data_IF_119051458480
#
_entry.id   IF_119051458480
#
_cell.length_a   1.000
_cell.length_b   1.000
_cell.length_c   1.000
_cell.angle_alpha   90.00
_cell.angle_beta   90.00
_cell.angle_gamma   90.00
#
_symmetry.space_group_name_H-M   'P 1'
#
loop_
_entity.id
_entity.type
_entity.pdbx_description
1 polymer ?
#
# COMPACT_ATOMS: atom_id res chain seq x y z
N UNK A 1 -18.93 28.76 -15.49
CA UNK A 1 -19.66 27.10 -15.40
C UNK A 1 -18.61 26.18 -15.25
N UNK A 2 -18.26 26.03 -13.63
CA UNK A 2 -17.29 25.81 -13.06
C UNK A 2 -17.05 24.56 -12.81
N UNK A 3 -15.69 23.65 -13.10
CA UNK A 3 -15.96 22.18 -12.47
C UNK A 3 -14.71 22.32 -12.25
N UNK A 4 -13.84 22.94 -11.30
CA UNK A 4 -12.70 22.37 -10.68
C UNK A 4 -12.98 20.81 -9.90
N UNK A 5 -12.47 19.35 -10.43
CA UNK A 5 -12.18 18.76 -10.18
C UNK A 5 -10.95 19.15 -8.98
N UNK A 6 -10.82 18.90 -8.27
CA UNK A 6 -10.01 18.12 -6.87
C UNK A 6 -10.05 17.36 -6.72
N UNK A 7 -8.95 16.51 -7.34
CA UNK A 7 -8.12 15.08 -7.55
C UNK A 7 -6.93 15.31 -6.32
N UNK A 8 -7.89 14.93 -5.14
CA UNK A 8 -7.53 14.59 -3.67
C UNK A 8 -7.40 13.26 -3.64
N UNK A 9 -6.37 12.67 -4.37
CA UNK A 9 -5.06 11.47 -4.60
C UNK A 9 -4.51 11.17 -2.93
N UNK A 10 -5.41 10.65 -1.77
CA UNK A 10 -4.78 10.60 -0.27
C UNK A 10 -4.07 9.45 -0.61
N UNK A 11 -2.72 9.97 -0.87
CA UNK A 11 -1.24 8.84 -0.90
C UNK A 11 -0.48 9.35 0.83
N UNK A 12 -0.51 8.23 1.35
CA UNK A 12 0.42 8.42 2.87
C UNK A 12 1.77 8.26 2.18
N UNK A 13 2.49 9.07 2.16
CA UNK A 13 3.83 8.91 1.98
C UNK A 13 4.47 8.67 3.22
N UNK A 14 4.96 7.31 3.13
CA UNK A 14 6.18 6.96 4.23
C UNK A 14 6.94 7.56 3.98
N UNK A 15 7.00 9.01 4.65
CA UNK A 15 8.48 9.68 4.19
C UNK A 15 9.76 8.98 4.82
N UNK A 16 9.28 8.15 6.53
CA UNK A 16 10.48 7.87 7.19
C UNK A 16 10.88 6.08 6.97
N UNK A 17 11.01 5.56 5.37
CA UNK A 17 12.30 4.85 5.73
C UNK A 17 13.41 4.66 6.45
N UNK A 18 13.58 5.54 6.68
CA UNK A 18 15.53 5.58 7.60
C UNK A 18 15.33 5.45 9.16
N UNK A 19 13.87 6.23 9.68
CA UNK A 19 13.21 5.54 11.22
C UNK A 19 13.38 4.68 11.49
N UNK A 20 12.70 3.74 9.99
CA UNK A 20 12.25 1.77 10.49
C UNK A 20 13.42 1.26 9.94
N UNK A 21 14.36 1.79 9.11
CA UNK A 21 15.94 0.80 9.50
C UNK A 21 16.47 0.97 10.72
N UNK A 22 16.41 2.36 11.46
CA UNK A 22 16.98 2.41 12.60
C UNK A 22 16.56 1.69 13.80
N UNK A 23 14.70 1.63 14.01
CA UNK A 23 14.52 0.73 14.76
C UNK A 23 14.44 -0.33 14.91
N UNK A 24 14.75 -0.91 13.59
CA UNK A 24 15.03 -2.66 12.93
C UNK A 24 16.14 -3.11 13.39
N UNK A 25 17.24 -2.12 13.37
CA UNK A 25 18.98 -2.13 13.41
C UNK A 25 19.24 -1.72 14.69
N UNK A 26 18.52 -2.10 15.87
CA UNK A 26 19.36 -1.42 17.30
C UNK A 26 20.53 -2.33 17.39
N UNK A 27 21.60 -1.60 17.41
CA UNK A 27 23.05 -2.36 18.19
C UNK A 27 22.92 -3.07 19.15
N UNK A 28 22.50 -4.25 19.15
CA UNK A 28 22.47 -5.21 20.29
C UNK A 28 21.48 -6.36 20.52
N UNK A 29 20.41 -5.86 19.26
CA UNK A 29 19.79 -7.31 18.99
C UNK A 29 20.68 -8.50 18.42
N UNK A 30 20.09 -9.52 18.93
CA UNK A 30 21.20 -11.29 18.32
C UNK A 30 20.43 -11.34 17.09
N UNK A 31 20.18 -10.92 16.02
CA UNK A 31 19.81 -11.52 14.96
C UNK A 31 20.51 -12.82 14.55
N UNK A 32 19.97 -13.93 15.04
CA UNK A 32 20.48 -15.31 14.57
C UNK A 32 19.81 -15.55 13.15
N UNK A 33 20.84 -15.11 12.55
CA UNK A 33 21.01 -15.25 11.09
C UNK A 33 20.08 -17.07 10.79
N UNK A 34 18.32 -16.76 10.45
CA UNK A 34 18.05 -18.32 10.48
C UNK A 34 18.44 -18.89 9.58
N UNK A 35 19.33 -20.07 8.83
CA UNK A 35 19.63 -21.11 8.08
C UNK A 35 18.41 -22.05 7.73
N UNK A 36 17.88 -22.35 8.24
CA UNK A 36 16.60 -23.00 7.89
C UNK A 36 15.50 -22.52 8.59
N UNK A 37 14.25 -22.81 8.09
CA UNK A 37 13.02 -22.59 8.96
C UNK A 37 12.04 -21.60 8.04
N UNK A 38 11.12 -21.35 8.52
CA UNK A 38 10.39 -20.61 8.15
C UNK A 38 10.71 -18.82 8.53
N UNK A 39 10.69 -18.20 7.13
CA UNK A 39 11.81 -16.97 7.41
C UNK A 39 10.47 -15.27 8.31
N UNK A 40 9.96 -16.20 8.63
CA UNK A 40 8.47 -15.77 9.80
C UNK A 40 8.16 -16.85 10.35
N UNK A 41 8.43 -16.94 11.74
CA UNK A 41 7.79 -17.57 12.68
C UNK A 41 6.48 -17.00 13.12
N UNK A 42 5.67 -16.97 12.19
CA UNK A 42 4.15 -16.13 13.19
C UNK A 42 3.67 -17.07 12.01
N UNK A 43 1.99 -16.67 12.58
CA UNK A 43 0.61 -17.43 11.94
C UNK A 43 -0.01 -16.34 11.11
N UNK A 44 -1.18 -17.21 10.31
CA UNK A 44 -2.10 -16.06 9.43
C UNK A 44 -2.74 -15.14 10.72
N UNK A 45 -3.31 -16.14 11.38
CA UNK A 45 -4.30 -14.82 12.30
C UNK A 45 -3.46 -13.79 12.86
N UNK A 46 -1.76 -14.22 13.02
CA UNK A 46 -0.95 -12.97 14.28
C UNK A 46 -1.15 -12.08 13.47
N UNK A 47 -0.88 -12.33 11.85
CA UNK A 47 -0.12 -11.40 11.04
C UNK A 47 -1.90 -10.37 10.88
N UNK A 48 -3.08 -11.04 10.50
CA UNK A 48 -4.16 -10.70 10.04
C UNK A 48 -4.52 -9.43 11.49
N UNK A 49 -4.20 -10.03 13.30
CA UNK A 49 -4.36 -9.18 14.21
C UNK A 49 -3.54 -7.73 14.08
N UNK A 50 -2.35 -8.19 13.91
CA UNK A 50 -1.14 -7.07 14.14
C UNK A 50 -1.44 -5.92 13.08
N UNK A 51 -2.02 -6.25 11.92
CA UNK A 51 -2.57 -5.43 10.76
C UNK A 51 -3.32 -4.68 11.41
N UNK A 52 -4.99 -5.80 11.84
CA UNK A 52 -6.05 -4.47 12.19
C UNK A 52 -5.69 -3.81 13.35
N UNK A 53 -4.30 -4.12 14.50
CA UNK A 53 -4.55 -3.56 15.38
C UNK A 53 -3.18 -1.97 14.90
N UNK A 54 -2.25 -2.43 14.18
CA UNK A 54 -2.10 -0.88 13.56
C UNK A 54 -2.68 -0.22 12.86
N UNK A 55 -3.70 -0.99 11.42
CA UNK A 55 -4.93 0.46 11.19
C UNK A 55 -5.38 1.16 12.24
N UNK A 56 -5.80 0.55 13.34
CA UNK A 56 -6.57 0.84 14.44
C UNK A 56 -5.79 1.95 14.94
N UNK A 57 -4.70 1.59 15.08
CA UNK A 57 -3.19 2.76 16.01
C UNK A 57 -3.58 3.93 14.68
N UNK A 58 -3.16 3.74 13.49
CA UNK A 58 -3.12 5.02 12.72
C UNK A 58 -4.38 5.84 12.44
N UNK A 59 -5.36 5.01 12.77
CA UNK A 59 -7.09 5.75 12.79
C UNK A 59 -6.95 6.50 14.40
N UNK A 60 -6.58 6.51 15.09
CA UNK A 60 -6.32 6.92 16.26
C UNK A 60 -5.74 8.01 16.23
N UNK A 61 -4.19 8.23 15.90
CA UNK A 61 -3.44 8.98 15.49
C UNK A 61 -4.09 10.42 14.50
N UNK A 62 -5.09 9.44 13.08
CA UNK A 62 -5.22 10.60 12.35
C UNK A 62 -6.59 11.54 12.71
N UNK A 63 -7.41 10.83 14.10
CA UNK A 63 -8.43 11.45 14.62
C UNK A 63 -7.34 12.42 15.39
N UNK A 64 -6.60 12.01 16.19
CA UNK A 64 -5.87 13.27 17.10
C UNK A 64 -5.74 14.87 15.96
N UNK A 65 -4.83 14.18 14.81
CA UNK A 65 -4.27 15.32 14.32
C UNK A 65 -5.29 15.96 13.41
N UNK A 66 -6.52 15.43 13.47
CA UNK A 66 -7.62 15.99 12.52
C UNK A 66 -8.16 17.07 13.44
N UNK A 67 -8.30 16.88 14.81
CA UNK A 67 -8.92 17.29 16.16
C UNK A 67 -7.84 18.52 16.36
N UNK A 68 -6.71 18.60 16.28
CA UNK A 68 -5.39 19.55 16.28
C UNK A 68 -5.72 20.82 15.47
N UNK A 69 -5.61 20.21 14.36
CA UNK A 69 -5.88 21.04 13.07
C UNK A 69 -7.28 21.85 12.82
N UNK A 70 -8.44 21.13 13.42
CA UNK A 70 -9.35 21.79 13.76
C UNK A 70 -10.11 21.85 12.48
N UNK A 71 -10.12 20.41 11.88
CA UNK A 71 -10.74 19.60 10.59
C UNK A 71 -11.68 18.06 10.99
N UNK A 72 -12.56 18.39 9.94
CA UNK A 72 -13.38 16.55 10.60
C UNK A 72 -13.13 15.95 9.80
N UNK A 73 -12.59 14.67 10.36
CA UNK A 73 -11.68 13.04 10.05
C UNK A 73 -12.68 12.75 8.70
N UNK A 74 -12.05 12.76 7.92
CA UNK A 74 -12.32 12.23 6.24
C UNK A 74 -13.36 11.19 6.13
N UNK A 75 -14.63 10.76 5.83
CA UNK A 75 -14.96 9.58 6.25
C UNK A 75 -14.75 8.68 5.42
N UNK A 76 -14.55 7.70 5.95
CA UNK A 76 -13.81 6.22 5.54
C UNK A 76 -12.54 6.15 5.05
N UNK A 77 -11.66 6.89 5.81
CA UNK A 77 -10.05 6.81 5.64
C UNK A 77 -9.60 5.87 6.89
N UNK A 78 -8.66 4.90 6.13
CA UNK A 78 -8.09 3.87 7.23
C UNK A 78 -9.72 3.12 8.02
N UNK A 79 -10.86 3.17 7.40
CA UNK A 79 -11.69 2.29 7.69
C UNK A 79 -11.89 1.10 7.13
N UNK A 80 -11.87 0.20 7.36
CA UNK A 80 -11.92 -1.53 6.56
C UNK A 80 -11.07 -1.98 5.73
N UNK A 81 -10.01 -1.15 6.03
CA UNK A 81 -8.79 -1.53 5.42
C UNK A 81 -8.08 -3.00 6.14
N UNK A 82 -7.95 -3.39 4.85
CA UNK A 82 -7.27 -5.40 4.97
C UNK A 82 -6.06 -5.48 4.04
N UNK A 83 -5.34 -6.39 4.82
CA UNK A 83 -4.08 -6.68 4.11
C UNK A 83 -3.89 -7.04 2.81
N UNK A 84 -5.04 -7.73 2.22
CA UNK A 84 -5.06 -7.73 0.53
C UNK A 84 -4.93 -6.33 0.12
N UNK A 85 -5.44 -5.51 0.11
CA UNK A 85 -5.79 -3.91 -0.42
C UNK A 85 -4.07 -3.31 -0.33
N UNK A 86 -3.32 -3.87 0.51
CA UNK A 86 -1.80 -3.62 0.02
C UNK A 86 -1.21 -4.15 -1.44
N UNK A 87 -1.94 -5.67 -1.69
CA UNK A 87 -1.69 -5.99 -2.70
C UNK A 87 -2.11 -5.47 -4.13
N UNK A 88 -3.64 -5.71 -3.79
CA UNK A 88 -4.31 -4.11 -4.73
C UNK A 88 -3.44 -3.12 -5.15
N UNK A 89 -3.30 -2.01 -4.42
CA UNK A 89 -3.08 -0.46 -4.11
C UNK A 89 -1.23 -0.78 -5.24
N UNK A 90 -0.37 -1.91 -4.36
CA UNK A 90 0.73 -2.13 -5.38
C UNK A 90 1.08 -2.12 -6.93
N UNK A 91 -0.43 -3.12 -6.93
CA UNK A 91 -0.45 -3.84 -7.99
C UNK A 91 -0.89 -2.41 -9.32
N UNK A 92 -2.06 -1.77 -8.56
CA UNK A 92 -2.54 -0.67 -9.39
C UNK A 92 -1.37 0.87 -9.92
N UNK A 93 -0.42 1.31 -8.52
CA UNK A 93 0.68 1.84 -8.80
C UNK A 93 1.66 1.67 -10.04
N UNK A 94 2.06 -0.42 -10.16
CA UNK A 94 3.04 -0.59 -11.03
C UNK A 94 2.18 -0.69 -12.38
N UNK A 95 0.91 -1.14 -12.42
CA UNK A 95 0.11 -1.02 -13.58
C UNK A 95 0.62 0.35 -14.44
N UNK A 96 0.41 1.27 -13.84
CA UNK A 96 0.53 2.78 -14.28
C UNK A 96 2.15 3.11 -14.87
N UNK A 97 2.78 2.10 -14.43
CA UNK A 97 4.62 2.08 -15.62
C UNK A 97 4.65 1.09 -15.91
N UNK A 98 3.80 -0.18 -16.19
CA UNK A 98 4.45 -1.26 -16.22
C UNK A 98 3.33 -1.57 -17.48
N UNK A 99 3.50 -2.17 -18.56
CA UNK A 99 3.23 -3.44 -19.33
C UNK A 99 1.72 -4.42 -19.18
N UNK A 100 0.88 -4.63 -19.05
CA UNK A 100 0.39 -6.19 -18.58
C UNK A 100 1.33 -7.31 -18.39
N UNK A 101 2.01 -7.30 -19.63
CA UNK A 101 3.25 -9.02 -19.19
C UNK A 101 4.02 -8.88 -18.53
N UNK A 102 4.75 -7.66 -18.38
CA UNK A 102 5.70 -7.01 -17.02
C UNK A 102 5.12 -7.30 -16.01
N UNK A 103 3.93 -6.62 -15.57
CA UNK A 103 3.19 -6.64 -14.67
C UNK A 103 2.87 -8.10 -13.97
N UNK A 104 2.56 -8.76 -14.99
CA UNK A 104 2.30 -10.15 -14.83
C UNK A 104 3.56 -10.57 -13.69
N UNK A 105 4.68 -10.56 -14.85
CA UNK A 105 5.89 -11.07 -14.25
C UNK A 105 6.38 -10.72 -12.69
N UNK A 106 6.20 -9.57 -12.42
CA UNK A 106 6.43 -8.99 -11.29
C UNK A 106 5.80 -9.01 -10.28
N UNK A 107 4.33 -9.73 -10.39
CA UNK A 107 3.07 -9.65 -9.36
C UNK A 107 3.01 -11.38 -9.23
N UNK A 108 3.73 -12.01 -10.00
CA UNK A 108 3.61 -13.18 -9.94
C UNK A 108 1.79 -14.01 -10.19
N UNK A 109 1.40 -13.55 -11.09
CA UNK A 109 0.11 -14.11 -11.44
C UNK A 109 0.25 -14.57 -12.56
N UNK A 110 -0.22 -16.24 -12.91
CA UNK A 110 -0.56 -17.05 -14.06
C UNK A 110 -1.21 -16.47 -14.95
N UNK A 111 -2.40 -15.57 -14.44
CA UNK A 111 -3.71 -15.32 -15.28
C UNK A 111 -3.55 -14.09 -15.59
N UNK A 112 -3.95 -13.42 -16.82
CA UNK A 112 -4.17 -12.39 -17.34
C UNK A 112 -5.23 -11.25 -16.62
N UNK A 113 -6.17 -12.48 -16.53
CA UNK A 113 -8.29 -11.89 -16.12
C UNK A 113 -8.37 -11.59 -14.58
N UNK A 114 -6.85 -12.51 -13.84
CA UNK A 114 -7.01 -11.59 -12.74
C UNK A 114 -6.50 -10.09 -12.28
N UNK A 115 -5.33 -9.66 -12.96
CA UNK A 115 -4.82 -8.88 -13.33
C UNK A 115 -5.23 -7.47 -14.40
N UNK A 116 -6.44 -8.05 -15.12
CA UNK A 116 -7.78 -6.75 -15.70
C UNK A 116 -8.10 -5.95 -14.82
N UNK A 117 -8.26 -6.25 -13.87
CA UNK A 117 -9.12 -5.37 -13.16
C UNK A 117 -8.50 -4.06 -12.29
N UNK A 118 -7.25 -4.51 -12.71
CA UNK A 118 -6.07 -3.43 -11.85
C UNK A 118 -5.15 -2.78 -13.03
N UNK A 119 -5.62 -3.41 -14.45
CA UNK A 119 -4.81 -2.16 -15.51
C UNK A 119 -6.45 -1.10 -16.10
N UNK A 120 -5.56 0.17 -15.87
CA UNK A 120 -6.42 1.65 -16.21
C UNK A 120 -6.00 1.89 -17.15
N UNK A 121 -5.37 1.67 -18.74
CA UNK A 121 -4.94 2.36 -19.28
C UNK A 121 -5.09 3.47 -19.81
N UNK A 122 -4.48 4.65 -19.62
CA UNK A 122 -5.03 6.12 -19.88
C UNK A 122 -5.18 6.12 -21.12
N UNK A 123 -6.39 6.94 -21.70
CA UNK A 123 -6.21 6.43 -23.73
C UNK A 123 -5.57 7.49 -24.02
N UNK A 124 -4.23 8.26 -23.19
CA UNK A 124 -3.06 9.13 -23.63
C UNK A 124 -1.80 8.23 -23.68
N UNK A 125 -1.77 7.04 -22.80
CA UNK A 125 -0.84 6.42 -23.21
C UNK A 125 -1.09 4.90 -24.19
N UNK A 126 -2.03 4.79 -24.20
CA UNK A 126 -2.26 3.97 -25.72
C UNK A 126 -3.09 4.82 -26.96
N UNK A 127 -2.76 6.17 -26.67
CA UNK A 127 -2.36 7.26 -28.61
C UNK A 127 -0.92 7.23 -28.91
N UNK A 128 -0.04 7.65 -27.55
CA UNK A 128 1.25 7.26 -27.63
C UNK A 128 2.27 6.24 -28.44
N UNK A 129 1.33 5.08 -28.14
CA UNK A 129 2.06 3.78 -28.70
C UNK A 129 1.40 3.54 -30.30
N UNK A 130 0.69 4.37 -30.83
CA UNK A 130 -0.14 4.02 -31.78
C UNK A 130 0.30 5.16 -33.01
N UNK A 131 0.85 5.91 -32.31
CA UNK A 131 1.68 7.41 -33.05
C UNK A 131 2.80 7.44 -33.76
#
# INVERSE_FOLDING_TARGET
MDYTASARTNYVVVEDVDGLKKALNQPGGNVQRMRRGRVFPTTASALKQSFTSAVARARREYEKDCAALGESPAPGFLQDLHFHDLRHEATSRLAERLQMHELMRVTGHKDTRMLARYYHPRAEDLAKKLG
#
